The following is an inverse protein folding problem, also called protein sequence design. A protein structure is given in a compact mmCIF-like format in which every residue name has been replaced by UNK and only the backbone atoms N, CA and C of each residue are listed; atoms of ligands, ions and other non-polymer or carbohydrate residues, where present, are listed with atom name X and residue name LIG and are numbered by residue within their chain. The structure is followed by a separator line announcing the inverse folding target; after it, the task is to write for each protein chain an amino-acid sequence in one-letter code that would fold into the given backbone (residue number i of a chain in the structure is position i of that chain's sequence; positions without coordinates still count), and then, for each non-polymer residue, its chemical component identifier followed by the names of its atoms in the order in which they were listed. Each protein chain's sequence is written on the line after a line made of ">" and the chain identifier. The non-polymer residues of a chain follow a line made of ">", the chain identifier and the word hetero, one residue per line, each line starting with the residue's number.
data_IF_029055088820
#
_entry.id   IF_029055088820
#
_cell.length_a   1.000
_cell.length_b   1.000
_cell.length_c   1.000
_cell.angle_alpha   90.00
_cell.angle_beta   90.00
_cell.angle_gamma   90.00
#
_symmetry.space_group_name_H-M   'P 1'
#
loop_
_entity.id
_entity.type
_entity.pdbx_description
1 polymer ?
#
# COMPACT_ATOMS: atom_id res chain seq x y z
N UNK A 1 3.29 -14.46 14.31
CA UNK A 1 4.30 -13.10 13.73
C UNK A 1 3.56 -12.01 14.12
N UNK A 2 4.56 -10.48 14.01
CA UNK A 2 4.43 -9.56 14.04
C UNK A 2 4.13 -8.95 13.52
N UNK A 3 3.11 -8.11 13.14
CA UNK A 3 2.38 -7.26 12.12
C UNK A 3 2.31 -6.12 12.53
N UNK A 4 2.76 -5.35 11.09
CA UNK A 4 2.73 -3.60 11.38
C UNK A 4 2.39 -3.32 9.55
N UNK A 5 1.22 -2.73 10.37
CA UNK A 5 0.81 -1.82 8.80
C UNK A 5 0.55 -0.40 8.78
N UNK A 6 1.88 0.12 8.50
CA UNK A 6 2.01 1.45 7.90
C UNK A 6 1.93 2.31 6.87
N UNK A 7 0.84 3.37 7.53
CA UNK A 7 0.67 4.67 6.43
C UNK A 7 1.53 5.64 6.54
N UNK A 8 1.91 6.43 5.30
CA UNK A 8 2.57 7.81 5.57
C UNK A 8 2.27 8.73 6.57
N UNK A 9 1.12 8.34 7.16
CA UNK A 9 0.78 9.48 8.31
C UNK A 9 0.43 9.27 9.80
N UNK A 10 0.34 7.34 9.73
CA UNK A 10 0.12 6.65 10.95
C UNK A 10 0.12 5.09 10.83
N UNK A 11 0.55 4.27 11.85
CA UNK A 11 0.39 3.24 12.05
C UNK A 11 -0.95 3.22 11.97
N UNK A 12 -1.51 1.99 10.87
CA UNK A 12 -2.75 1.45 10.69
C UNK A 12 -2.91 0.25 11.92
N UNK A 13 -1.95 -0.30 11.69
CA UNK A 13 -2.21 -1.66 12.45
C UNK A 13 -0.70 -2.51 13.11
N UNK A 14 -1.02 -2.42 14.77
CA UNK A 14 0.30 -2.97 15.04
C UNK A 14 -0.42 -4.28 16.07
N UNK A 15 0.03 -5.26 15.30
CA UNK A 15 -0.56 -7.08 15.71
C UNK A 15 0.60 -7.83 16.05
N UNK A 16 0.45 -8.57 17.69
CA UNK A 16 1.38 -9.37 17.94
C UNK A 16 0.23 -10.77 17.52
N UNK A 17 1.31 -11.91 17.54
CA UNK A 17 0.22 -13.32 17.50
C UNK A 17 -0.91 -13.78 16.64
N UNK A 18 -0.31 -12.91 14.80
CA UNK A 18 -0.64 -13.63 13.72
C UNK A 18 -0.18 -14.79 13.64
N UNK A 19 -0.95 -15.48 13.04
CA UNK A 19 -0.86 -16.82 12.79
C UNK A 19 -0.72 -17.43 11.06
N UNK A 20 -1.34 -16.32 10.10
CA UNK A 20 -1.40 -16.25 8.98
C UNK A 20 -1.47 -15.09 8.51
N UNK A 21 -1.26 -14.37 7.04
CA UNK A 21 -1.49 -13.38 6.53
C UNK A 21 -1.14 -14.07 4.94
N UNK A 22 -2.47 -13.35 4.19
CA UNK A 22 -2.10 -13.19 2.47
C UNK A 22 -2.45 -11.83 2.16
N UNK A 23 -1.44 -12.20 0.82
CA UNK A 23 -1.33 -10.20 0.21
C UNK A 23 -1.67 -10.69 -0.93
N UNK A 24 -1.86 -9.55 -1.56
CA UNK A 24 -1.61 -9.53 -3.77
C UNK A 24 -0.54 -8.71 -4.01
N UNK A 25 -0.28 -9.81 -5.04
CA UNK A 25 1.07 -9.29 -5.76
C UNK A 25 0.58 -9.40 -7.02
N UNK A 26 1.72 -8.34 -7.92
CA UNK A 26 1.66 -8.72 -9.34
C UNK A 26 2.22 -9.87 -9.83
N UNK A 27 2.56 -10.42 -9.10
CA UNK A 27 2.29 -12.37 -9.13
C UNK A 27 1.32 -13.28 -8.88
N UNK A 28 0.41 -12.16 -8.01
CA UNK A 28 -0.97 -13.19 -7.55
C UNK A 28 -0.48 -13.44 -5.96
N UNK A 29 -1.84 -14.20 -5.24
CA UNK A 29 -1.67 -14.41 -3.95
C UNK A 29 -0.43 -14.96 -3.19
N UNK A 30 -0.01 -14.49 -2.44
CA UNK A 30 1.23 -14.81 -1.18
C UNK A 30 0.41 -15.27 -0.14
N UNK A 31 0.38 -15.99 0.47
CA UNK A 31 0.51 -16.73 1.90
C UNK A 31 2.14 -16.84 2.42
N UNK A 32 1.52 -16.36 3.68
CA UNK A 32 2.76 -16.15 4.95
C UNK A 32 2.47 -16.76 6.36
N UNK A 33 3.25 -17.45 6.41
CA UNK A 33 3.18 -18.42 7.71
C UNK A 33 4.53 -18.17 8.38
N UNK A 34 4.04 -18.37 9.83
CA UNK A 34 5.11 -18.20 10.92
C UNK A 34 6.37 -18.97 10.48
N UNK A 35 7.81 -18.40 10.15
CA UNK A 35 8.88 -19.18 9.80
C UNK A 35 9.18 -19.18 8.13
N UNK A 36 8.39 -18.34 7.60
CA UNK A 36 8.78 -18.41 6.27
C UNK A 36 9.73 -17.90 6.13
N UNK A 37 10.63 -18.30 4.82
CA UNK A 37 12.35 -17.24 5.00
C UNK A 37 11.93 -15.65 4.89
N UNK A 38 13.04 -15.23 4.81
CA UNK A 38 13.01 -13.83 5.26
C UNK A 38 12.70 -13.11 3.56
N UNK A 39 12.23 -12.56 3.44
CA UNK A 39 11.73 -11.93 1.76
C UNK A 39 11.24 -10.52 1.94
N UNK A 40 10.68 -10.33 0.35
CA UNK A 40 10.53 -8.80 0.27
C UNK A 40 9.31 -9.31 -1.17
N UNK A 41 8.43 -8.19 -1.04
CA UNK A 41 6.82 -8.16 -1.79
C UNK A 41 6.58 -6.54 -2.38
N UNK A 42 6.47 -6.88 -3.59
CA UNK A 42 5.93 -5.55 -3.92
C UNK A 42 4.14 -5.95 -3.81
N UNK A 43 3.50 -4.97 -3.29
CA UNK A 43 1.92 -5.23 -3.17
C UNK A 43 0.98 -4.37 -4.23
N UNK A 44 0.33 -4.86 -4.85
CA UNK A 44 -0.49 -4.26 -5.88
C UNK A 44 -1.62 -4.11 -5.05
N UNK A 45 -2.88 -2.82 -5.22
CA UNK A 45 -4.19 -2.74 -4.89
C UNK A 45 -4.88 -4.07 -4.45
N UNK A 46 -4.81 -4.32 -3.38
CA UNK A 46 -5.49 -5.66 -3.18
C UNK A 46 -6.23 -5.47 -1.65
N UNK A 47 -7.00 -7.13 -1.62
CA UNK A 47 -7.11 -7.50 0.05
C UNK A 47 -6.25 -7.92 0.68
N UNK A 48 -6.00 -7.41 1.56
CA UNK A 48 -5.01 -7.97 2.80
C UNK A 48 -5.85 -9.09 3.79
N UNK A 49 -4.95 -10.13 4.29
CA UNK A 49 -5.95 -11.02 4.94
C UNK A 49 -4.78 -11.13 5.85
N UNK A 50 -5.16 -10.87 6.96
CA UNK A 50 -4.59 -11.47 8.55
C UNK A 50 -5.60 -12.20 9.53
N UNK A 51 -5.16 -13.79 10.20
CA UNK A 51 -5.41 -14.24 11.54
C UNK A 51 -4.94 -13.69 12.41
N UNK A 52 -5.88 -13.52 13.96
CA UNK A 52 -5.52 -13.69 14.52
C UNK A 52 -6.40 -15.05 16.21
N UNK A 53 -5.61 -15.24 16.67
CA UNK A 53 -6.40 -15.55 17.76
C UNK A 53 -7.67 -15.29 18.34
N UNK A 54 -7.47 -13.91 18.36
CA UNK A 54 -8.63 -12.87 18.92
C UNK A 54 -9.88 -12.59 18.51
N UNK A 55 -9.82 -12.34 17.07
CA UNK A 55 -10.15 -11.52 16.36
C UNK A 55 -10.25 -12.92 14.81
N UNK A 56 -10.05 -13.75 14.89
CA UNK A 56 -10.24 -14.71 13.91
C UNK A 56 -9.49 -14.23 12.68
N UNK A 57 -10.39 -14.07 11.51
CA UNK A 57 -10.00 -13.80 10.26
C UNK A 57 -10.55 -12.23 9.86
N UNK A 58 -9.36 -11.38 9.90
CA UNK A 58 -9.43 -10.04 9.08
C UNK A 58 -9.33 -9.67 7.63
N UNK A 59 -9.86 -8.71 7.43
CA UNK A 59 -8.98 -8.37 6.28
C UNK A 59 -9.44 -6.59 6.17
N UNK A 60 -8.50 -6.11 4.99
CA UNK A 60 -8.08 -4.81 5.05
C UNK A 60 -7.56 -4.74 3.50
N UNK A 61 -8.83 -3.64 2.64
CA UNK A 61 -8.51 -3.16 1.63
C UNK A 61 -6.90 -2.55 1.64
N UNK A 62 -5.43 -2.65 1.20
CA UNK A 62 -4.56 -2.19 0.96
C UNK A 62 -4.76 -1.60 -0.43
N UNK A 63 -3.60 -0.13 -0.50
CA UNK A 63 -3.48 0.26 -1.89
C UNK A 63 -1.90 -0.36 -2.11
N UNK A 64 -1.22 0.38 -3.01
CA UNK A 64 -0.61 -0.06 -3.49
C UNK A 64 1.57 -0.10 -2.56
N UNK A 65 2.21 -0.69 -2.34
CA UNK A 65 3.46 -0.68 -1.34
C UNK A 65 3.99 -2.02 -1.38
N UNK A 66 4.56 -2.07 -0.28
CA UNK A 66 5.93 -2.87 -0.10
C UNK A 66 5.91 -3.86 1.19
N UNK A 67 5.67 -5.20 1.02
CA UNK A 67 6.13 -6.03 2.15
C UNK A 67 7.47 -6.65 2.62
N UNK A 68 8.11 -6.53 3.89
CA UNK A 68 8.96 -6.81 4.08
C UNK A 68 8.64 -7.53 5.18
N UNK A 69 9.48 -8.80 5.35
CA UNK A 69 9.27 -10.18 6.45
C UNK A 69 10.35 -10.22 6.90
N UNK A 70 10.83 -10.59 8.11
CA UNK A 70 12.34 -10.78 8.51
C UNK A 70 12.33 -11.43 9.80
N UNK A 71 12.47 -12.50 10.22
CA UNK A 71 12.40 -13.53 11.30
C UNK A 71 11.06 -13.74 11.16
N UNK A 72 10.33 -13.05 12.56
CA UNK A 72 9.14 -13.51 12.91
C UNK A 72 8.51 -11.61 12.64
N UNK A 73 8.92 -10.17 12.46
CA UNK A 73 8.20 -9.32 11.92
C UNK A 73 8.02 -9.14 10.69
N UNK A 74 6.74 -9.01 10.01
CA UNK A 74 5.98 -8.52 9.14
C UNK A 74 5.50 -6.77 9.03
N UNK A 75 6.56 -6.21 8.16
CA UNK A 75 6.22 -4.59 7.53
C UNK A 75 5.65 -4.20 6.41
N UNK A 76 4.55 -3.24 6.79
CA UNK A 76 3.23 -3.60 5.41
C UNK A 76 3.36 -2.36 5.29
N UNK A 77 4.40 -1.52 4.59
CA UNK A 77 4.09 0.00 3.75
C UNK A 77 3.34 0.42 2.64
N UNK A 78 2.09 0.56 3.14
CA UNK A 78 1.54 1.06 2.30
C UNK A 78 1.13 2.39 1.83
N UNK A 79 0.13 3.41 1.01
CA UNK A 79 0.22 4.34 0.84
C UNK A 79 -1.51 4.45 1.45
N UNK A 80 -2.58 4.07 1.02
CA UNK A 80 -4.13 3.81 2.06
C UNK A 80 -3.75 2.42 2.48
N UNK A 81 -4.65 2.38 3.48
CA UNK A 81 -4.94 0.77 4.08
C UNK A 81 -6.69 1.60 4.28
N UNK A 82 -7.68 0.53 5.04
CA UNK A 82 -9.45 0.30 5.44
C UNK A 82 -9.30 -0.43 5.45
N UNK A 83 -9.53 -0.80 6.97
CA UNK A 83 -10.16 -1.74 7.67
C UNK A 83 -11.81 -2.31 7.46
N UNK A 84 -12.59 -3.53 6.91
CA UNK A 84 -13.42 -3.95 7.60
C UNK A 84 -14.18 -4.99 7.83
N UNK A 85 -15.27 -5.81 8.26
CA UNK A 85 -15.90 -7.20 7.96
C UNK A 85 -16.29 -7.10 7.04
N UNK A 86 -17.48 -6.64 6.19
CA UNK A 86 -17.42 -5.94 4.96
C UNK A 86 -16.50 -6.49 3.25
N UNK A 87 -16.44 -7.61 2.77
CA UNK A 87 -15.45 -7.61 1.79
C UNK A 87 -16.01 -6.91 0.34
N UNK A 88 -17.50 -6.70 0.00
CA UNK A 88 -18.29 -5.91 -0.96
C UNK A 88 -17.76 -4.25 -1.03
N UNK A 89 -17.95 -4.00 0.88
CA UNK A 89 -16.96 -2.88 1.00
C UNK A 89 -16.21 -2.38 0.51
N UNK A 90 -15.09 -3.14 0.68
CA UNK A 90 -13.65 -3.07 0.62
C UNK A 90 -12.99 -3.38 -0.60
N UNK A 91 -14.00 -3.85 -1.59
CA UNK A 91 -13.74 -3.53 -2.81
C UNK A 91 -14.09 -2.77 -3.43
N UNK A 92 -15.13 -2.27 -2.82
CA UNK A 92 -15.86 -0.98 -3.85
C UNK A 92 -14.64 0.39 -3.23
N UNK A 93 -14.25 0.11 -1.90
CA UNK A 93 -13.24 1.44 -1.67
C UNK A 93 -12.07 1.05 -2.27
N UNK A 94 -11.31 0.18 -2.45
CA UNK A 94 -10.07 -0.24 -4.03
C UNK A 94 -10.67 0.40 -4.83
N UNK A 95 -11.72 0.11 -5.62
CA UNK A 95 -11.98 -0.04 -6.94
C UNK A 95 -11.82 1.72 -7.29
N UNK A 96 -12.81 2.03 -6.24
CA UNK A 96 -13.31 3.19 -6.49
C UNK A 96 -12.42 5.04 -5.75
N UNK A 97 -12.03 4.19 -5.03
CA UNK A 97 -10.90 5.33 -3.97
C UNK A 97 -9.86 5.21 -4.23
N UNK A 98 -8.87 4.28 -4.70
CA UNK A 98 -7.67 3.70 -5.05
C UNK A 98 -7.38 3.77 -6.67
N UNK A 99 -7.71 3.65 -7.47
CA UNK A 99 -7.55 3.67 -8.73
C UNK A 99 -7.87 5.24 -9.12
N UNK A 100 -9.14 5.53 -8.46
CA UNK A 100 -9.31 7.10 -9.36
C UNK A 100 -8.60 8.05 -8.70
N UNK A 101 -7.73 7.98 -7.62
CA UNK A 101 -7.37 8.96 -7.08
C UNK A 101 -5.66 8.43 -7.23
N UNK A 102 -5.26 7.73 -7.34
CA UNK A 102 -4.10 7.30 -8.29
C UNK A 102 -3.95 8.12 -9.48
N UNK A 103 -4.71 7.98 -10.56
CA UNK A 103 -5.22 8.53 -11.84
C UNK A 103 -4.99 10.14 -11.59
N UNK A 104 -5.93 10.69 -10.67
CA UNK A 104 -5.86 11.95 -10.29
C UNK A 104 -4.58 12.84 -10.12
N UNK A 105 -4.02 12.11 -9.38
CA UNK A 105 -2.91 12.27 -8.42
C UNK A 105 -1.68 12.47 -9.59
N UNK A 106 -1.48 11.78 -10.33
CA UNK A 106 -0.50 11.35 -11.29
C UNK A 106 -0.49 12.52 -12.37
N UNK A 107 -1.92 12.83 -13.01
CA UNK A 107 -2.54 13.81 -13.74
C UNK A 107 -1.86 15.35 -13.16
N UNK A 108 -2.47 15.49 -11.71
CA UNK A 108 -1.79 16.77 -11.25
C UNK A 108 -0.07 17.06 -11.25
N UNK A 109 0.51 16.21 -10.60
CA UNK A 109 1.80 16.09 -10.71
C UNK A 109 2.56 16.52 -11.74
N UNK A 110 2.31 15.71 -12.79
CA UNK A 110 2.44 15.57 -14.58
C UNK A 110 2.21 17.54 -14.70
N UNK A 111 1.09 17.59 -14.18
CA UNK A 111 0.91 18.96 -15.02
C UNK A 111 1.75 20.23 -14.19
N UNK A 112 1.87 19.89 -12.96
CA UNK A 112 2.81 20.98 -11.80
C UNK A 112 3.96 21.01 -12.45
N UNK A 113 4.47 19.31 -12.45
CA UNK A 113 5.93 19.46 -13.28
C UNK A 113 6.64 20.14 -14.80
N UNK A 114 4.96 19.93 -15.76
CA UNK A 114 4.93 20.52 -16.99
C UNK A 114 5.10 22.16 -17.00
N UNK A 115 4.09 22.57 -15.61
CA UNK A 115 4.27 24.25 -15.25
C UNK A 115 5.80 24.58 -14.88
N UNK A 116 6.39 23.93 -14.27
CA UNK A 116 7.61 23.84 -13.47
C UNK A 116 9.18 24.00 -14.90
N UNK A 117 8.46 22.81 -15.58
CA UNK A 117 10.10 23.26 -16.90
C UNK A 117 9.34 24.16 -17.59
N UNK A 118 8.46 24.11 -17.88
CA UNK A 118 8.03 25.46 -18.70
C UNK A 118 8.37 26.86 -17.98
N UNK A 119 7.93 27.04 -16.67
CA UNK A 119 8.85 28.17 -16.00
C UNK A 119 10.30 28.45 -16.21
N UNK A 120 11.07 27.22 -15.85
CA UNK A 120 12.50 27.29 -15.94
C UNK A 120 12.64 27.49 -17.74
N UNK A 121 12.40 26.77 -18.77
CA UNK A 121 13.11 27.22 -20.06
C UNK A 121 12.36 28.21 -20.57
N UNK A 122 11.86 29.62 -20.03
CA UNK A 122 11.24 30.48 -20.30
C UNK A 122 12.43 31.46 -19.71
N UNK A 123 12.31 31.41 -18.52
CA UNK A 123 13.43 32.36 -17.74
C UNK A 123 14.96 31.70 -18.07
N UNK A 124 15.11 30.81 -18.17
CA UNK A 124 17.11 30.73 -19.18
C UNK A 124 17.10 31.59 -20.41
N UNK A 125 15.78 31.39 -21.11
CA UNK A 125 15.66 32.42 -22.65
C UNK A 125 15.24 33.81 -22.42
N UNK A 126 15.20 34.75 -21.06
CA UNK A 126 15.05 35.45 -20.99
C UNK A 126 16.42 36.11 -20.21
N UNK A 127 17.42 35.24 -19.75
CA UNK A 127 19.05 35.47 -19.13
C UNK A 127 19.78 35.27 -20.38
N UNK A 128 19.65 35.05 -21.63
CA UNK A 128 20.72 34.97 -23.15
C UNK A 128 19.97 36.16 -24.06
N UNK A 129 20.15 36.97 -23.65
CA UNK A 129 19.95 38.38 -23.92
C UNK A 129 20.93 39.26 -23.28
#
# INVERSE_FOLDING_TARGET
>A
MHLKILLPNRIFADLDGVSRMVVETSAGSFGILPHRLDGIAALVPGIFTYETATEGECFVAVDQGMLVKTGLDVLVSVRRATGGTDLGRLRAVMEEEFLELDDSEERARLATEKLASGFLSRFARVHHV
#
